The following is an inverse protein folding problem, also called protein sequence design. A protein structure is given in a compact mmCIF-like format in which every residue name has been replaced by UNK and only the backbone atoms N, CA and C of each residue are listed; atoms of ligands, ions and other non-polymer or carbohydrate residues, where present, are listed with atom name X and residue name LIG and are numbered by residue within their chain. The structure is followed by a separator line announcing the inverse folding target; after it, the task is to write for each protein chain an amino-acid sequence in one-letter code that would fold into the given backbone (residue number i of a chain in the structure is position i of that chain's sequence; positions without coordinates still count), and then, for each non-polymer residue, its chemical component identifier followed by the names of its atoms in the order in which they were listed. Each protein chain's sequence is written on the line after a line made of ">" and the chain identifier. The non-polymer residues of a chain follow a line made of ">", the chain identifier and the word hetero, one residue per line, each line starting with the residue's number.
data_IF_895717550886
#
_entry.id   IF_895717550886
#
_cell.length_a   1.000
_cell.length_b   1.000
_cell.length_c   1.000
_cell.angle_alpha   90.00
_cell.angle_beta   90.00
_cell.angle_gamma   90.00
#
_symmetry.space_group_name_H-M   'P 1'
#
loop_
_entity.id
_entity.type
_entity.pdbx_description
1 polymer ?
#
# COMPACT_ATOMS: atom_id res chain seq x y z
N UNK A 1 -26.12 57.48 -17.11
CA UNK A 1 -25.00 56.80 -16.98
C UNK A 1 -25.82 55.61 -16.12
N UNK A 2 -25.64 54.58 -16.78
CA UNK A 2 -26.26 53.08 -16.04
C UNK A 2 -25.09 52.36 -15.02
N UNK A 3 -25.29 52.61 -13.63
CA UNK A 3 -24.62 52.12 -12.65
C UNK A 3 -24.45 50.35 -13.00
N UNK A 4 -23.29 49.91 -13.38
CA UNK A 4 -23.22 48.68 -13.70
C UNK A 4 -23.25 48.03 -12.41
N UNK A 5 -24.13 46.74 -12.05
CA UNK A 5 -24.12 46.08 -10.55
C UNK A 5 -23.22 44.85 -10.47
N UNK A 6 -21.96 45.23 -10.35
CA UNK A 6 -20.67 44.53 -10.44
C UNK A 6 -21.05 42.84 -9.53
N UNK A 7 -21.25 43.19 -8.45
CA UNK A 7 -21.66 41.90 -7.94
C UNK A 7 -22.39 40.53 -8.03
N UNK A 8 -22.78 40.65 -9.50
CA UNK A 8 -23.49 39.42 -10.35
C UNK A 8 -22.94 38.49 -11.37
N UNK A 9 -21.69 39.73 -11.99
CA UNK A 9 -20.72 38.91 -12.66
C UNK A 9 -19.62 38.45 -11.88
N UNK A 10 -19.34 38.24 -10.73
CA UNK A 10 -18.07 37.87 -10.11
C UNK A 10 -18.62 36.64 -10.02
N UNK A 11 -19.80 36.23 -9.25
CA UNK A 11 -20.73 34.74 -8.51
C UNK A 11 -20.50 33.87 -9.71
N UNK A 12 -20.60 34.63 -10.91
CA UNK A 12 -21.76 33.85 -11.95
C UNK A 12 -19.84 32.79 -12.48
N UNK A 13 -19.20 33.89 -12.58
CA UNK A 13 -17.86 33.53 -12.83
C UNK A 13 -17.07 32.66 -12.07
N UNK A 14 -17.45 32.89 -10.86
CA UNK A 14 -16.99 31.41 -9.35
C UNK A 14 -17.71 30.16 -9.84
N UNK A 15 -18.65 30.53 -10.29
CA UNK A 15 -19.42 29.28 -10.29
C UNK A 15 -19.48 28.60 -11.43
N UNK A 16 -19.12 28.86 -12.82
CA UNK A 16 -18.96 28.74 -14.12
C UNK A 16 -17.41 28.02 -13.76
N UNK A 17 -16.21 28.47 -12.98
CA UNK A 17 -15.24 27.91 -13.39
C UNK A 17 -15.15 26.80 -12.03
N UNK A 18 -15.95 26.80 -10.75
CA UNK A 18 -15.99 25.83 -10.24
C UNK A 18 -17.10 24.90 -10.81
N UNK A 19 -17.51 24.52 -11.56
CA UNK A 19 -18.17 24.11 -12.69
C UNK A 19 -17.35 23.30 -13.62
N UNK A 20 -16.33 23.78 -14.00
CA UNK A 20 -15.39 23.51 -15.45
C UNK A 20 -14.51 22.76 -14.39
N UNK A 21 -14.13 22.95 -13.43
CA UNK A 21 -13.28 21.89 -12.06
C UNK A 21 -13.82 20.73 -12.19
N UNK A 22 -15.10 20.80 -11.61
CA UNK A 22 -15.56 19.35 -10.99
C UNK A 22 -15.95 18.77 -12.17
N UNK A 23 -16.18 19.26 -13.69
CA UNK A 23 -16.24 18.39 -14.64
C UNK A 23 -14.62 17.80 -15.37
N UNK A 24 -14.10 18.65 -15.20
CA UNK A 24 -12.75 18.34 -15.39
C UNK A 24 -12.28 17.31 -14.23
N UNK A 25 -12.79 16.83 -12.65
CA UNK A 25 -12.46 15.82 -12.27
C UNK A 25 -13.35 14.63 -12.51
N UNK A 26 -14.41 14.94 -12.79
CA UNK A 26 -15.15 13.76 -13.53
C UNK A 26 -13.98 13.30 -14.48
N UNK A 27 -14.08 13.79 -16.00
CA UNK A 27 -13.08 13.38 -16.69
C UNK A 27 -12.16 12.29 -16.11
N UNK A 28 -11.64 12.94 -15.11
CA UNK A 28 -9.90 12.43 -14.18
C UNK A 28 -10.23 11.10 -13.79
N UNK A 29 -11.56 10.86 -13.25
CA UNK A 29 -11.94 9.69 -12.68
C UNK A 29 -11.66 8.61 -13.16
N UNK A 30 -13.16 8.80 -15.07
CA UNK A 30 -12.88 8.18 -15.56
C UNK A 30 -11.32 7.74 -16.24
N UNK A 31 -11.01 8.80 -16.36
CA UNK A 31 -9.46 7.96 -17.00
C UNK A 31 -8.79 6.88 -15.66
N UNK A 32 -8.86 7.74 -14.92
CA UNK A 32 -7.93 6.60 -14.11
C UNK A 32 -8.53 5.46 -13.33
N UNK A 33 -10.27 5.18 -13.59
CA UNK A 33 -10.72 4.09 -13.65
C UNK A 33 -10.20 2.99 -14.75
N UNK A 34 -10.64 4.04 -15.63
CA UNK A 34 -10.04 3.02 -17.15
C UNK A 34 -8.13 2.85 -17.69
N UNK A 35 -7.77 3.85 -16.52
CA UNK A 35 -6.08 3.69 -16.89
C UNK A 35 -6.16 1.83 -15.95
N UNK A 36 -6.40 2.19 -14.49
CA UNK A 36 -6.65 0.86 -13.80
C UNK A 36 -6.43 -0.18 -14.34
N UNK A 37 -7.85 -0.48 -15.32
CA UNK A 37 -8.23 -1.52 -16.31
C UNK A 37 -7.87 -2.06 -17.09
N UNK A 38 -7.23 -1.05 -17.58
CA UNK A 38 -5.87 -1.15 -18.91
C UNK A 38 -4.81 -1.06 -19.07
N UNK A 39 -4.14 -0.72 -17.77
CA UNK A 39 -2.91 -0.82 -17.97
C UNK A 39 -1.64 -2.15 -18.17
N UNK A 40 -1.25 -1.93 -18.96
CA UNK A 40 -0.90 -2.76 -19.57
C UNK A 40 0.31 -4.01 -19.09
N UNK A 41 0.73 -3.47 -17.71
CA UNK A 41 1.41 -4.24 -16.66
C UNK A 41 0.45 -6.04 -16.34
N UNK A 42 -0.90 -5.14 -16.59
CA UNK A 42 -1.60 -6.65 -17.01
C UNK A 42 -1.83 -7.10 -18.03
N UNK A 43 -2.52 -6.24 -18.56
CA UNK A 43 -2.89 -6.51 -20.10
C UNK A 43 -1.41 -7.68 -20.94
N UNK A 44 -0.37 -7.46 -20.69
CA UNK A 44 0.73 -8.87 -21.21
C UNK A 44 0.13 -10.01 -20.26
N UNK A 45 -0.49 -10.31 -19.52
CA UNK A 45 -0.73 -11.62 -18.74
C UNK A 45 -1.97 -12.08 -19.22
N UNK A 46 -3.44 -10.90 -19.46
CA UNK A 46 -4.00 -11.59 -19.91
C UNK A 46 -4.39 -12.39 -21.35
N UNK A 47 -3.09 -11.95 -22.28
CA UNK A 47 -3.63 -12.68 -23.60
C UNK A 47 -2.85 -14.34 -23.66
N UNK A 48 -1.89 -14.28 -22.31
CA UNK A 48 -1.35 -15.72 -22.06
C UNK A 48 -2.26 -16.90 -21.52
N UNK A 49 -3.48 -16.26 -20.94
CA UNK A 49 -3.93 -17.44 -19.80
C UNK A 49 -5.63 -17.31 -19.82
N UNK A 50 -6.39 -17.75 -20.24
CA UNK A 50 -7.70 -17.84 -20.37
C UNK A 50 -8.08 -18.38 -19.20
N UNK A 51 -8.96 -17.36 -18.00
CA UNK A 51 -10.22 -17.36 -17.08
C UNK A 51 -9.26 -17.62 -15.96
N UNK A 52 -9.06 -16.79 -14.89
CA UNK A 52 -10.29 -17.00 -13.50
C UNK A 52 -10.59 -15.20 -12.98
N UNK A 53 -11.30 -15.05 -13.29
CA UNK A 53 -12.41 -14.01 -12.52
C UNK A 53 -11.06 -13.01 -11.30
N UNK A 54 -11.31 -11.62 -12.08
CA UNK A 54 -11.73 -10.63 -10.61
C UNK A 54 -10.72 -10.86 -9.43
N UNK A 55 -10.29 -9.61 -9.21
CA UNK A 55 -9.69 -8.90 -8.55
C UNK A 55 -10.81 -8.31 -7.65
N UNK A 56 -11.81 -8.96 -6.90
CA UNK A 56 -13.22 -7.76 -6.48
C UNK A 56 -13.23 -6.37 -6.03
N UNK A 57 -12.56 -6.20 -5.49
CA UNK A 57 -11.87 -5.62 -4.62
C UNK A 57 -11.94 -4.21 -5.17
N UNK A 58 -10.69 -4.34 -5.90
CA UNK A 58 -10.15 -3.70 -7.18
C UNK A 58 -10.40 -2.90 -8.42
N UNK A 59 -11.51 -3.89 -8.96
CA UNK A 59 -12.31 -4.07 -10.06
C UNK A 59 -13.75 -3.62 -9.82
N UNK A 60 -13.81 -3.42 -8.56
CA UNK A 60 -14.90 -3.14 -8.05
C UNK A 60 -14.89 -1.21 -7.61
N UNK A 61 -13.50 -0.82 -6.96
CA UNK A 61 -13.28 0.15 -6.87
C UNK A 61 -12.93 0.69 -8.33
N UNK A 62 -12.49 -0.10 -9.07
CA UNK A 62 -12.24 0.58 -10.85
C UNK A 62 -13.95 1.34 -11.21
N UNK A 63 -14.65 0.32 -11.31
CA UNK A 63 -15.82 0.24 -11.79
C UNK A 63 -17.04 1.77 -10.95
N UNK A 64 -16.62 1.65 -9.76
CA UNK A 64 -17.40 2.46 -9.20
C UNK A 64 -16.52 3.96 -9.46
N UNK A 65 -15.29 4.02 -9.44
CA UNK A 65 -14.35 5.30 -10.14
C UNK A 65 -14.90 6.11 -11.73
N UNK A 66 -15.13 4.97 -12.14
CA UNK A 66 -15.85 4.80 -13.24
C UNK A 66 -17.23 5.76 -13.40
N UNK A 67 -18.12 4.92 -12.54
CA UNK A 67 -19.28 5.35 -12.46
C UNK A 67 -19.14 6.80 -11.64
N UNK A 68 -18.97 7.02 -10.78
CA UNK A 68 -18.60 8.25 -10.38
C UNK A 68 -18.36 9.52 -11.18
N UNK A 69 -17.29 8.92 -11.90
CA UNK A 69 -17.26 10.22 -12.99
C UNK A 69 -17.98 10.16 -13.86
N UNK A 70 -18.55 9.45 -14.61
CA UNK A 70 -20.23 9.62 -15.70
C UNK A 70 -21.03 10.40 -14.55
N UNK A 71 -21.35 10.32 -13.69
CA UNK A 71 -22.32 10.46 -13.01
C UNK A 71 -22.25 12.60 -12.65
N UNK A 72 -20.63 12.39 -12.12
CA UNK A 72 -20.23 13.65 -11.90
C UNK A 72 -19.74 14.41 -13.63
N UNK A 73 -20.18 13.76 -14.35
CA UNK A 73 -19.77 14.26 -15.81
C UNK A 73 -21.52 15.22 -16.24
N UNK A 74 -22.29 14.29 -15.85
CA UNK A 74 -24.13 14.94 -15.86
C UNK A 74 -24.27 16.02 -15.21
N UNK A 75 -23.72 15.48 -13.83
CA UNK A 75 -24.27 17.19 -12.84
C UNK A 75 -23.57 17.98 -13.17
N UNK A 76 -22.20 18.09 -13.53
CA UNK A 76 -21.50 19.31 -14.34
C UNK A 76 -21.78 19.77 -15.32
N UNK A 77 -22.23 19.26 -16.35
CA UNK A 77 -23.32 19.12 -17.63
C UNK A 77 -24.40 20.59 -17.05
N UNK A 78 -25.18 19.95 -15.90
CA UNK A 78 -26.27 20.85 -15.42
C UNK A 78 -25.82 22.00 -15.22
N UNK A 79 -24.85 21.68 -13.99
CA UNK A 79 -24.25 23.16 -13.53
C UNK A 79 -23.81 24.16 -14.46
N UNK A 80 -22.95 23.84 -15.56
CA UNK A 80 -22.51 24.22 -16.79
C UNK A 80 -24.00 25.09 -17.13
N UNK A 81 -24.89 24.00 -17.74
CA UNK A 81 -25.98 25.00 -18.59
C UNK A 81 -26.97 26.11 -17.20
N UNK A 82 -26.77 25.17 -16.46
CA UNK A 82 -27.38 26.44 -15.23
C UNK A 82 -27.04 27.05 -14.63
N UNK A 83 -25.55 27.40 -14.81
CA UNK A 83 -24.80 29.13 -14.69
C UNK A 83 -24.87 30.06 -16.11
N UNK A 84 -25.26 29.07 -17.16
CA UNK A 84 -25.47 30.30 -18.81
C UNK A 84 -26.95 30.21 -18.37
N UNK A 85 -27.84 29.36 -18.30
CA UNK A 85 -29.02 29.35 -18.40
C UNK A 85 -30.11 29.74 -16.75
N UNK A 86 -30.36 31.32 -17.14
CA UNK A 86 -31.05 31.49 -15.79
C UNK A 86 -32.26 30.76 -14.66
N UNK A 87 -32.23 29.58 -15.58
CA UNK A 87 -33.36 28.23 -14.79
C UNK A 87 -32.96 28.30 -13.06
N UNK A 88 -33.68 28.68 -12.18
CA UNK A 88 -33.19 28.66 -11.41
C UNK A 88 -33.69 27.19 -10.81
N UNK A 89 -34.22 26.44 -11.25
CA UNK A 89 -34.71 24.92 -10.66
C UNK A 89 -32.93 24.11 -10.95
N UNK A 90 -32.57 24.46 -12.09
CA UNK A 90 -31.37 23.58 -12.53
C UNK A 90 -30.03 23.83 -11.43
N UNK A 91 -30.14 25.33 -11.06
CA UNK A 91 -29.11 25.93 -10.15
C UNK A 91 -29.09 25.26 -8.88
N UNK A 92 -30.58 25.21 -8.23
CA UNK A 92 -31.26 24.86 -6.89
C UNK A 92 -30.82 22.85 -7.03
N UNK A 93 -31.15 22.02 -7.77
CA UNK A 93 -30.52 20.95 -8.24
C UNK A 93 -29.21 20.31 -7.92
N UNK A 94 -28.23 21.52 -8.92
CA UNK A 94 -27.12 21.59 -8.60
C UNK A 94 -26.12 21.70 -7.19
N UNK A 95 -27.06 23.39 -6.64
CA UNK A 95 -27.15 23.11 -4.63
C UNK A 95 -26.79 21.72 -4.02
N UNK A 96 -27.94 21.22 -4.52
CA UNK A 96 -28.36 20.29 -3.36
C UNK A 96 -27.79 18.46 -3.70
N UNK A 97 -27.26 18.56 -4.94
CA UNK A 97 -26.33 17.47 -5.64
C UNK A 97 -25.06 17.70 -4.08
N UNK A 98 -24.09 18.72 -4.68
CA UNK A 98 -23.04 19.83 -4.21
C UNK A 98 -23.23 19.40 -2.34
N UNK A 99 -24.46 19.72 -1.68
CA UNK A 99 -24.12 19.78 -0.16
C UNK A 99 -24.47 18.32 0.01
N UNK A 100 -25.28 17.33 -0.75
CA UNK A 100 -24.80 15.37 -0.28
C UNK A 100 -23.69 15.05 -0.79
N UNK A 101 -22.83 15.56 -1.79
CA UNK A 101 -21.49 15.28 -1.66
C UNK A 101 -20.86 15.60 -0.20
N UNK A 102 -20.84 16.94 0.44
CA UNK A 102 -20.15 17.87 1.04
C UNK A 102 -20.29 16.90 2.47
N UNK A 103 -21.44 16.29 2.60
CA UNK A 103 -21.94 15.35 3.73
C UNK A 103 -21.62 13.99 3.67
N UNK A 104 -21.16 13.78 2.80
CA UNK A 104 -20.48 12.18 2.21
C UNK A 104 -19.12 11.96 2.49
N UNK A 105 -18.46 13.60 2.45
CA UNK A 105 -17.41 13.65 2.43
C UNK A 105 -17.20 14.04 3.88
N UNK A 106 -17.80 14.49 4.39
CA UNK A 106 -17.38 14.55 6.24
C UNK A 106 -17.58 13.55 7.02
N UNK A 107 -18.82 12.57 6.20
CA UNK A 107 -19.01 11.66 7.10
C UNK A 107 -17.94 10.33 6.48
N UNK A 108 -17.43 10.17 5.42
CA UNK A 108 -15.86 9.69 5.19
C UNK A 108 -14.60 10.33 6.40
N UNK A 109 -14.76 11.72 6.05
CA UNK A 109 -13.69 12.27 6.79
C UNK A 109 -13.23 11.95 8.39
N UNK A 110 -14.75 11.93 8.78
CA UNK A 110 -14.99 11.57 10.48
C UNK A 110 -14.69 10.68 10.26
N UNK A 111 -15.10 9.69 9.75
CA UNK A 111 -15.00 7.81 9.90
C UNK A 111 -13.58 7.55 9.69
N UNK A 112 -12.33 8.21 8.52
CA UNK A 112 -11.46 8.26 8.24
C UNK A 112 -10.72 8.60 9.90
N UNK A 113 -10.85 9.34 10.26
CA UNK A 113 -10.53 10.38 11.45
C UNK A 113 -10.60 9.61 12.98
N UNK A 114 -11.71 9.03 13.09
CA UNK A 114 -12.75 8.32 14.42
C UNK A 114 -11.74 6.61 14.42
N UNK A 115 -11.60 6.47 12.95
CA UNK A 115 -10.73 4.97 13.19
C UNK A 115 -9.57 4.81 12.86
N UNK A 116 -9.10 6.74 12.44
CA UNK A 116 -7.29 7.05 12.74
C UNK A 116 -7.14 5.96 13.64
N UNK A 117 -7.16 6.84 14.99
CA UNK A 117 -6.71 6.03 16.05
C UNK A 117 -6.96 4.94 16.40
N UNK A 118 -7.68 4.40 15.51
CA UNK A 118 -8.26 2.62 15.92
C UNK A 118 -6.79 2.29 14.38
N UNK A 119 -6.61 2.49 13.55
CA UNK A 119 -6.04 2.15 12.72
C UNK A 119 -4.25 2.59 13.16
N UNK A 120 -3.44 3.28 13.68
CA UNK A 120 -2.26 3.51 14.69
C UNK A 120 -2.56 2.62 15.57
N UNK A 121 -3.43 2.40 16.60
CA UNK A 121 -3.34 0.95 17.69
C UNK A 121 -3.82 -0.23 17.08
N UNK A 122 -4.27 -0.16 15.56
CA UNK A 122 -4.03 -1.17 14.91
C UNK A 122 -3.17 -1.69 13.90
N UNK A 123 -1.83 -0.75 14.13
CA UNK A 123 -0.85 -1.75 13.18
C UNK A 123 -0.61 -2.68 14.06
N UNK A 124 -0.81 -2.91 15.37
CA UNK A 124 -1.24 -4.14 16.12
C UNK A 124 -2.25 -4.90 16.07
N UNK A 125 -3.41 -4.52 16.14
CA UNK A 125 -4.46 -5.02 15.92
C UNK A 125 -5.08 -5.17 14.32
N UNK A 126 -4.46 -4.53 13.55
CA UNK A 126 -4.33 -5.16 12.23
C UNK A 126 -2.94 -6.57 12.01
N UNK A 127 -1.60 -6.13 12.48
CA UNK A 127 -1.00 -7.06 12.43
C UNK A 127 -1.51 -8.21 12.96
N UNK A 128 -2.47 -8.23 13.82
CA UNK A 128 -2.87 -9.77 14.49
C UNK A 128 -3.95 -9.81 13.98
N UNK A 129 -4.89 -8.95 13.39
CA UNK A 129 -5.82 -9.46 12.47
C UNK A 129 -5.87 -9.95 11.47
N UNK A 130 -4.07 -9.65 10.87
CA UNK A 130 -3.75 -9.84 9.10
C UNK A 130 -2.79 -11.76 9.77
N UNK A 131 -2.45 -11.50 10.78
CA UNK A 131 -1.67 -12.76 11.66
C UNK A 131 -2.92 -13.97 11.37
N UNK A 132 -4.28 -13.73 12.20
CA UNK A 132 -5.17 -14.87 12.52
C UNK A 132 -6.06 -14.99 11.37
N UNK A 133 -6.12 -14.11 10.32
CA UNK A 133 -6.44 -14.40 8.53
C UNK A 133 -5.48 -15.19 8.01
N UNK A 134 -3.98 -14.94 7.99
CA UNK A 134 -3.26 -15.83 7.25
C UNK A 134 -3.23 -17.37 8.29
N UNK A 135 -3.26 -17.38 9.53
CA UNK A 135 -3.17 -18.43 10.78
C UNK A 135 -4.82 -19.53 10.59
N UNK A 136 -5.52 -18.39 9.96
CA UNK A 136 -6.82 -19.28 9.98
C UNK A 136 -7.53 -19.99 8.47
N UNK A 137 -7.44 -19.34 7.44
CA UNK A 137 -7.88 -18.57 6.41
C UNK A 137 -7.05 -18.72 5.03
N UNK A 138 -5.51 -18.13 5.08
CA UNK A 138 -4.73 -18.82 3.52
C UNK A 138 -4.55 -20.09 3.66
N UNK A 139 -4.79 -20.22 2.32
CA UNK A 139 -4.46 -21.99 1.68
C UNK A 139 -4.97 -22.64 2.03
N UNK A 140 -6.44 -22.67 2.92
CA UNK A 140 -7.01 -23.78 3.39
C UNK A 140 -7.52 -24.10 3.00
N UNK A 141 -8.90 -24.33 1.96
CA UNK A 141 -8.89 -24.78 0.83
C UNK A 141 -9.56 -23.32 0.08
N UNK A 142 -9.16 -24.06 -1.27
CA UNK A 142 -9.06 -23.39 -3.15
C UNK A 142 -10.50 -23.71 -3.70
N UNK A 143 -11.30 -24.29 -2.86
CA UNK A 143 -12.66 -24.60 -3.12
C UNK A 143 -13.51 -23.58 -2.63
N UNK A 144 -13.51 -23.31 -1.40
CA UNK A 144 -14.01 -22.43 -0.62
C UNK A 144 -13.62 -21.02 -0.61
N UNK A 145 -14.65 -20.37 -1.82
CA UNK A 145 -14.69 -18.55 -2.38
C UNK A 145 -13.91 -17.66 -1.24
N UNK A 146 -14.19 -17.63 0.26
CA UNK A 146 -13.73 -16.93 0.60
C UNK A 146 -12.08 -16.94 0.94
N UNK A 147 -11.61 -18.05 1.41
CA UNK A 147 -10.24 -19.12 1.22
C UNK A 147 -9.37 -18.36 0.32
N UNK A 148 -10.03 -18.85 -1.08
CA UNK A 148 -9.39 -18.66 -2.28
C UNK A 148 -8.78 -17.02 -2.41
N UNK A 149 -9.79 -16.35 -2.31
CA UNK A 149 -9.84 -14.73 -2.71
C UNK A 149 -8.80 -14.26 -1.35
N UNK A 150 -8.76 -14.71 -0.50
CA UNK A 150 -7.94 -14.60 0.85
C UNK A 150 -6.50 -14.71 0.42
N UNK A 151 -6.66 -16.05 -0.18
CA UNK A 151 -4.90 -16.77 -0.31
C UNK A 151 -4.57 -15.77 -1.55
N UNK A 152 -4.81 -15.66 -2.87
CA UNK A 152 -4.78 -14.63 -3.64
C UNK A 152 -4.47 -13.31 -3.26
N UNK A 153 -5.07 -12.80 -2.79
CA UNK A 153 -4.92 -10.94 -2.40
C UNK A 153 -3.85 -11.11 -1.01
N UNK A 154 -3.20 -12.06 -0.27
CA UNK A 154 -2.05 -11.67 0.41
C UNK A 154 -1.00 -12.30 -0.33
N UNK A 155 -0.80 -13.03 -1.57
CA UNK A 155 -0.21 -13.93 -2.48
C UNK A 155 0.20 -12.39 -3.14
N UNK A 156 -0.74 -11.99 -4.16
CA UNK A 156 -0.48 -10.34 -4.72
C UNK A 156 0.49 -9.26 -3.57
N UNK A 157 -0.37 -9.10 -2.51
CA UNK A 157 0.29 -8.85 -1.56
C UNK A 157 2.08 -8.93 -1.11
N UNK A 158 2.41 -10.06 -0.80
CA UNK A 158 3.46 -10.62 -1.03
C UNK A 158 4.26 -9.81 -1.83
N UNK A 159 3.87 -10.92 -3.24
CA UNK A 159 4.20 -10.68 -4.69
C UNK A 159 4.97 -9.08 -5.07
N UNK A 160 4.40 -8.45 -4.90
CA UNK A 160 4.03 -6.60 -5.31
C UNK A 160 4.76 -5.95 -4.16
N UNK A 161 4.57 -6.06 -2.98
CA UNK A 161 4.70 -4.81 -1.94
C UNK A 161 6.22 -5.39 -1.38
N UNK A 162 6.78 -6.71 -1.88
CA UNK A 162 8.09 -7.36 -1.20
C UNK A 162 8.02 -7.82 0.14
N UNK A 163 6.70 -8.20 0.54
CA UNK A 163 6.60 -8.38 1.98
C UNK A 163 6.39 -9.93 2.47
N UNK A 164 6.44 -10.41 3.69
CA UNK A 164 6.26 -11.77 3.82
C UNK A 164 5.86 -12.01 5.01
N UNK A 165 3.95 -12.49 5.42
CA UNK A 165 3.63 -12.69 6.75
C UNK A 165 2.93 -11.22 6.87
N UNK A 166 2.32 -11.34 8.61
CA UNK A 166 1.80 -10.10 9.07
C UNK A 166 3.11 -9.49 8.98
N UNK A 167 3.82 -10.05 9.91
CA UNK A 167 4.79 -9.35 10.66
C UNK A 167 6.12 -10.27 10.26
N UNK A 168 6.31 -11.05 10.48
CA UNK A 168 6.96 -12.05 9.35
C UNK A 168 6.60 -13.53 8.76
N UNK A 169 7.72 -14.56 7.83
CA UNK A 169 7.42 -15.08 7.60
C UNK A 169 6.70 -16.71 8.36
N UNK A 170 7.51 -16.62 9.64
CA UNK A 170 7.39 -17.01 10.78
C UNK A 170 5.63 -16.99 10.89
N UNK A 171 4.84 -16.28 10.61
CA UNK A 171 3.59 -16.44 10.79
C UNK A 171 2.95 -17.71 9.97
N UNK A 172 3.29 -18.26 9.29
CA UNK A 172 2.93 -19.43 8.75
C UNK A 172 2.98 -20.54 9.51
N UNK A 173 3.90 -20.42 10.31
CA UNK A 173 4.14 -21.66 11.04
C UNK A 173 3.43 -22.43 12.12
N UNK A 174 2.50 -21.56 12.38
CA UNK A 174 1.38 -21.61 12.87
C UNK A 174 0.32 -22.01 12.74
N UNK A 175 0.18 -22.05 10.96
CA UNK A 175 -0.91 -21.92 10.22
C UNK A 175 -1.76 -23.08 10.25
N UNK A 176 -2.89 -22.81 9.50
CA UNK A 176 -3.61 -23.96 8.53
C UNK A 176 -3.14 -24.68 7.65
N UNK A 177 -2.75 -23.39 7.22
CA UNK A 177 -2.31 -23.82 5.97
C UNK A 177 -0.86 -24.94 6.06
N UNK A 178 0.05 -24.77 6.95
CA UNK A 178 0.74 -25.31 7.31
C UNK A 178 0.98 -26.73 7.69
N UNK A 179 0.10 -26.96 8.31
CA UNK A 179 -0.94 -28.03 8.89
C UNK A 179 -1.45 -29.03 7.77
N UNK A 180 -1.47 -28.26 6.36
CA UNK A 180 -2.07 -29.10 5.79
C UNK A 180 -1.07 -29.64 4.43
N UNK A 181 -0.24 -28.50 4.26
CA UNK A 181 1.27 -28.72 3.92
C UNK A 181 2.03 -30.04 4.38
N UNK A 182 2.24 -29.80 5.50
CA UNK A 182 2.90 -30.98 6.65
C UNK A 182 2.58 -32.23 6.48
N UNK A 183 1.12 -32.36 5.99
CA UNK A 183 0.04 -33.52 5.83
C UNK A 183 0.06 -34.06 4.46
N UNK A 184 0.65 -33.31 3.39
CA UNK A 184 0.70 -33.74 2.20
C UNK A 184 1.86 -34.81 1.78
N UNK A 185 1.07 -36.09 0.68
CA UNK A 185 1.85 -36.93 0.75
C UNK A 185 3.32 -36.79 0.07
N UNK A 186 3.09 -35.69 -1.08
CA UNK A 186 3.70 -34.70 -1.45
C UNK A 186 5.17 -34.68 -1.09
N UNK A 187 5.06 -34.32 0.47
CA UNK A 187 6.09 -34.11 0.96
C UNK A 187 7.00 -35.12 1.99
N UNK A 188 6.28 -36.48 1.96
CA UNK A 188 6.49 -37.47 2.63
C UNK A 188 8.02 -37.74 2.92
N UNK A 189 8.89 -37.15 1.94
CA UNK A 189 10.40 -37.95 1.98
C UNK A 189 11.28 -36.38 2.17
N UNK A 190 10.72 -35.22 2.15
CA UNK A 190 11.14 -33.99 1.37
C UNK A 190 10.69 -32.87 2.68
N UNK A 191 11.72 -31.79 3.12
CA UNK A 191 11.49 -30.78 4.53
C UNK A 191 9.92 -30.20 4.11
N UNK A 192 8.97 -29.97 4.37
CA UNK A 192 7.51 -28.89 3.78
C UNK A 192 8.10 -27.64 3.65
N UNK A 193 7.62 -26.76 3.06
CA UNK A 193 8.20 -25.22 2.60
C UNK A 193 7.68 -24.56 4.10
N UNK A 194 8.47 -23.77 4.61
CA UNK A 194 8.42 -23.25 5.24
C UNK A 194 7.27 -21.64 5.37
N UNK A 195 7.32 -21.00 3.97
CA UNK A 195 6.54 -19.91 3.66
C UNK A 195 6.17 -20.17 2.46
N UNK A 196 5.21 -19.37 1.59
CA UNK A 196 4.50 -19.78 0.17
C UNK A 196 5.31 -18.94 -0.51
N UNK A 197 5.78 -19.18 -1.78
CA UNK A 197 6.55 -19.26 -3.00
C UNK A 197 6.60 -17.38 -3.03
N UNK A 198 5.02 -16.46 -3.01
CA UNK A 198 4.90 -15.53 -3.40
C UNK A 198 5.90 -14.37 -2.24
N UNK A 199 6.45 -15.58 -0.68
CA UNK A 199 7.11 -14.62 0.13
C UNK A 199 9.00 -15.01 -0.47
N UNK A 200 8.84 -15.93 -1.55
CA UNK A 200 10.32 -15.99 -1.91
C UNK A 200 10.72 -14.51 -3.07
N UNK A 201 12.08 -14.02 -2.87
CA UNK A 201 12.47 -13.45 -3.96
C UNK A 201 12.46 -14.03 -5.22
N UNK A 202 12.15 -13.15 -6.24
CA UNK A 202 11.38 -14.17 -7.74
C UNK A 202 12.82 -13.48 -8.59
N UNK A 203 12.39 -15.00 -9.60
CA UNK A 203 12.86 -14.06 -11.27
C UNK A 203 12.77 -13.03 -11.79
N UNK A 204 13.15 -12.93 -12.60
CA UNK A 204 12.94 -11.94 -13.89
C UNK A 204 11.79 -12.70 -14.75
N UNK A 205 10.77 -12.36 -14.99
CA UNK A 205 9.62 -12.93 -15.47
C UNK A 205 8.31 -14.08 -14.84
N UNK A 206 8.76 -13.97 -13.83
CA UNK A 206 7.49 -14.66 -12.62
C UNK A 206 6.54 -13.28 -12.45
N UNK A 207 5.28 -13.98 -12.23
CA UNK A 207 4.00 -12.99 -11.63
C UNK A 207 3.60 -13.38 -10.69
N UNK A 208 2.54 -12.74 -10.19
CA UNK A 208 1.93 -12.85 -8.71
C UNK A 208 1.20 -14.70 -8.59
N UNK A 209 0.70 -14.50 -10.32
CA UNK A 209 -0.18 -15.75 -10.59
C UNK A 209 0.53 -17.03 -10.45
N UNK A 210 1.93 -16.96 -11.37
CA UNK A 210 3.05 -17.95 -11.40
C UNK A 210 4.29 -17.70 -10.40
N UNK A 211 4.35 -17.61 -9.61
CA UNK A 211 5.94 -17.36 -8.31
C UNK A 211 6.48 -18.35 -8.83
N UNK A 212 7.65 -17.81 -9.21
CA UNK A 212 9.20 -18.82 -8.90
C UNK A 212 10.34 -18.30 -8.44
N UNK A 213 10.57 -18.58 -7.40
CA UNK A 213 11.86 -18.49 -6.22
C UNK A 213 12.73 -17.94 -6.93
N UNK A 214 13.85 -17.26 -7.01
CA UNK A 214 15.30 -17.37 -7.31
C UNK A 214 15.89 -18.47 -6.89
N UNK A 215 16.06 -19.02 -5.70
CA UNK A 215 16.39 -19.55 -5.12
C UNK A 215 15.46 -20.70 -4.09
N UNK A 216 14.77 -21.49 -4.57
CA UNK A 216 13.77 -22.07 -3.37
C UNK A 216 14.21 -22.79 -2.02
N UNK A 217 15.71 -23.45 -2.72
CA UNK A 217 15.92 -23.69 -1.02
C UNK A 217 16.26 -22.40 -0.13
N UNK A 218 16.79 -21.86 -0.75
CA UNK A 218 17.36 -20.74 0.18
C UNK A 218 16.96 -19.76 0.82
N UNK A 219 15.28 -19.87 -0.07
CA UNK A 219 14.26 -18.74 0.26
C UNK A 219 13.49 -19.46 1.82
N UNK A 220 13.53 -21.22 1.66
CA UNK A 220 12.84 -22.16 3.18
C UNK A 220 13.74 -22.16 4.30
N UNK A 221 15.18 -21.30 4.20
CA UNK A 221 15.85 -21.91 5.10
C UNK A 221 14.82 -21.36 6.34
N UNK A 222 15.17 -21.89 7.53
CA UNK A 222 14.44 -20.83 8.90
C UNK A 222 15.09 -19.64 9.39
N UNK A 223 16.36 -19.45 8.86
CA UNK A 223 17.01 -17.57 8.51
C UNK A 223 17.40 -17.62 7.40
N UNK A 224 16.59 -17.34 6.51
CA UNK A 224 16.87 -16.33 5.29
C UNK A 224 17.26 -15.28 5.33
N UNK A 225 18.12 -14.58 4.09
CA UNK A 225 18.74 -13.60 3.99
C UNK A 225 17.63 -12.79 3.36
N UNK A 226 17.29 -11.62 3.19
CA UNK A 226 16.81 -10.63 2.62
C UNK A 226 16.86 -10.58 1.10
N UNK A 227 18.03 -10.91 0.61
CA UNK A 227 18.00 -11.51 -1.26
C UNK A 227 17.67 -13.21 -1.52
N UNK A 228 16.83 -13.56 -0.53
CA UNK A 228 16.10 -14.86 -0.96
C UNK A 228 14.45 -15.02 -0.43
N UNK A 229 14.13 -14.46 0.63
CA UNK A 229 12.85 -14.15 1.31
C UNK A 229 12.48 -12.48 1.15
N UNK A 230 11.38 -11.81 0.86
CA UNK A 230 10.73 -10.94 1.42
C UNK A 230 10.56 -10.93 2.54
N UNK A 231 10.77 -9.75 3.67
CA UNK A 231 10.24 -9.23 4.81
C UNK A 231 9.60 -8.01 5.02
N UNK A 232 8.89 -8.29 5.77
CA UNK A 232 7.97 -7.12 6.17
C UNK A 232 9.08 -6.25 6.85
N UNK A 233 8.99 -4.33 5.82
CA UNK A 233 9.49 -3.48 5.71
C UNK A 233 9.75 -3.09 7.12
N UNK A 234 10.99 -3.22 7.87
CA UNK A 234 11.77 -2.75 9.19
C UNK A 234 12.65 -2.29 8.44
N UNK A 235 13.11 -1.11 8.74
CA UNK A 235 14.31 -0.51 8.79
C UNK A 235 15.10 -0.52 9.89
N UNK A 236 16.03 -0.19 10.67
CA UNK A 236 17.02 -0.57 9.41
C UNK A 236 18.22 -1.71 10.33
N UNK A 237 18.49 -2.95 9.82
CA UNK A 237 18.97 -3.89 10.28
C UNK A 237 18.32 -5.47 10.04
N UNK A 238 17.12 -5.30 9.93
CA UNK A 238 16.18 -6.62 10.25
C UNK A 238 14.85 -6.19 10.94
N UNK A 239 14.97 -6.06 12.54
CA UNK A 239 13.55 -5.53 13.14
C UNK A 239 13.90 -4.46 13.57
N UNK A 240 15.07 -3.79 13.24
CA UNK A 240 15.76 -2.39 14.06
C UNK A 240 17.07 -2.22 14.07
N UNK A 241 17.89 -0.70 14.50
CA UNK A 241 18.70 -0.52 14.21
C UNK A 241 19.81 -1.06 15.48
N UNK A 242 19.15 -1.71 16.40
CA UNK A 242 19.69 -2.68 17.45
C UNK A 242 20.34 -4.14 16.75
N UNK A 243 19.96 -4.03 15.79
CA UNK A 243 20.58 -5.59 15.19
C UNK A 243 21.95 -5.63 14.55
N UNK A 244 22.36 -4.06 14.61
CA UNK A 244 24.10 -3.91 14.59
C UNK A 244 24.69 -4.24 15.89
N UNK A 245 24.18 -4.03 16.71
CA UNK A 245 25.21 -4.17 18.00
C UNK A 245 25.77 -5.69 18.32
N UNK A 246 26.86 -5.59 18.41
CA UNK A 246 27.75 -6.56 18.47
C UNK A 246 27.92 -7.07 16.78
N UNK A 247 27.47 -6.73 15.75
CA UNK A 247 27.67 -6.95 14.51
C UNK A 247 29.07 -7.25 13.93
N UNK A 248 29.65 -7.98 12.76
CA UNK A 248 30.85 -7.26 12.37
C UNK A 248 31.06 -6.11 12.07
N UNK A 249 29.77 -5.14 11.32
CA UNK A 249 29.84 -4.32 11.28
C UNK A 249 30.22 -3.27 12.49
N UNK A 250 29.81 -3.08 13.80
CA UNK A 250 30.02 -2.43 15.34
C UNK A 250 31.41 -2.95 15.48
N UNK A 251 31.73 -3.41 15.58
CA UNK A 251 33.15 -4.34 15.68
C UNK A 251 34.00 -3.69 15.23
N UNK A 252 34.12 -3.84 13.58
CA UNK A 252 34.90 -2.76 12.76
C UNK A 252 34.72 -1.46 12.54
N UNK A 253 33.89 -0.95 12.82
CA UNK A 253 33.54 0.28 12.80
C UNK A 253 33.54 1.04 13.94
N UNK A 254 34.00 0.04 15.66
CA UNK A 254 34.21 1.13 16.73
C UNK A 254 35.74 0.82 16.74
N UNK A 255 36.67 0.49 16.36
CA UNK A 255 38.24 -0.12 16.27
C UNK A 255 38.82 1.59 16.20
N UNK A 256 38.06 1.97 15.26
CA UNK A 256 38.83 3.08 13.86
C UNK A 256 38.79 4.29 14.25
N UNK A 257 38.61 4.89 15.50
CA UNK A 257 39.26 5.94 15.74
C UNK A 257 37.41 7.02 15.53
N UNK A 258 36.29 6.28 14.91
CA UNK A 258 35.24 7.01 15.00
C UNK A 258 34.31 5.85 15.58
N UNK A 259 32.70 5.93 16.68
CA UNK A 259 32.11 5.14 17.06
C UNK A 259 30.50 4.96 16.36
N UNK A 260 30.85 4.90 15.25
CA UNK A 260 29.60 4.32 14.35
C UNK A 260 28.52 2.83 14.80
N UNK A 261 27.33 3.06 15.68
CA UNK A 261 26.55 2.42 15.96
C UNK A 261 25.63 1.93 14.65
N UNK A 262 25.14 2.03 14.02
CA UNK A 262 24.52 1.77 12.57
C UNK A 262 25.25 2.74 11.33
N UNK A 263 24.92 2.06 10.05
CA UNK A 263 25.20 2.51 8.93
C UNK A 263 24.61 3.48 8.54
N UNK A 264 24.97 4.71 7.56
CA UNK A 264 24.60 5.92 7.39
C UNK A 264 22.96 6.00 6.98
N UNK A 265 23.02 4.58 5.85
CA UNK A 265 21.78 4.41 5.36
C UNK A 265 21.06 4.09 6.65
N UNK A 266 20.85 3.90 7.77
CA UNK A 266 19.94 3.84 9.10
C UNK A 266 19.30 5.54 9.42
N UNK A 267 20.21 6.28 9.36
CA UNK A 267 19.57 7.37 9.37
C UNK A 267 18.74 7.80 8.38
N UNK A 268 18.15 9.13 9.05
CA UNK A 268 17.12 10.01 8.15
C UNK A 268 17.76 10.82 7.26
N UNK A 269 16.99 10.37 6.19
CA UNK A 269 17.95 11.13 4.72
C UNK A 269 16.92 12.19 4.34
N UNK A 270 18.15 13.42 4.03
CA UNK A 270 17.43 14.85 3.45
C UNK A 270 17.05 14.45 2.20
N UNK A 271 16.67 15.05 1.47
CA UNK A 271 15.47 15.04 0.16
C UNK A 271 16.57 15.02 -1.90
N UNK A 272 17.63 15.34 -0.81
CA UNK A 272 19.06 15.16 -1.75
C UNK A 272 19.57 13.87 -2.15
N UNK A 273 19.28 13.02 -0.92
CA UNK A 273 20.05 11.63 -0.93
C UNK A 273 19.40 10.73 -1.53
N UNK A 274 20.31 9.54 -1.85
CA UNK A 274 20.17 8.60 -2.97
C UNK A 274 20.63 7.07 -2.53
N UNK A 275 20.17 6.17 -2.65
CA UNK A 275 20.15 4.99 -1.59
C UNK A 275 21.67 4.30 -2.16
N UNK A 276 22.27 4.80 -3.46
CA UNK A 276 24.04 4.48 -3.44
C UNK A 276 24.64 5.71 -3.17
N UNK A 277 24.26 6.95 -2.44
CA UNK A 277 24.85 7.74 -1.83
C UNK A 277 23.76 8.86 -0.92
N UNK A 278 23.78 7.96 0.23
CA UNK A 278 23.36 8.38 1.25
C UNK A 278 23.69 9.90 1.76
N UNK A 279 22.61 10.56 2.51
CA UNK A 279 23.00 11.75 2.77
C UNK A 279 22.16 11.89 4.02
N UNK A 280 22.49 12.02 5.62
CA UNK A 280 21.75 12.23 6.56
C UNK A 280 21.53 13.61 6.96
N UNK A 281 20.43 13.43 7.16
CA UNK A 281 19.75 15.19 7.90
C UNK A 281 20.56 15.29 8.98
N UNK A 282 20.94 14.49 9.57
CA UNK A 282 22.07 15.06 10.75
C UNK A 282 22.96 13.98 10.39
N UNK A 283 24.35 14.41 10.80
CA UNK A 283 25.74 13.82 10.38
C UNK A 283 26.15 12.84 11.52
N UNK A 284 25.74 13.54 12.43
CA UNK A 284 26.16 12.57 13.54
C UNK A 284 25.47 11.33 14.08
N UNK A 285 24.33 11.01 13.35
CA UNK A 285 23.78 10.23 13.68
C UNK A 285 23.86 8.93 13.56
N UNK A 286 24.96 8.32 13.27
CA UNK A 286 25.44 7.18 13.00
C UNK A 286 26.53 7.08 14.73
N UNK A 287 26.59 8.16 15.19
CA UNK A 287 27.63 7.95 16.01
C UNK A 287 26.57 7.90 17.87
N UNK A 288 25.16 8.18 17.86
CA UNK A 288 24.39 8.42 18.72
C UNK A 288 24.61 6.83 19.87
N UNK A 289 24.13 7.33 21.18
CA UNK A 289 23.86 5.73 21.36
C UNK A 289 22.82 5.13 21.65
N UNK A 290 22.51 4.06 21.77
CA UNK A 290 21.30 3.48 21.48
C UNK A 290 20.28 3.82 21.67
N UNK A 291 20.47 3.83 23.17
CA UNK A 291 19.24 4.60 23.96
C UNK A 291 19.17 5.82 24.82
N UNK A 292 19.88 6.73 23.92
CA UNK A 292 19.92 8.16 23.46
C UNK A 292 18.67 9.15 22.71
N UNK A 293 18.11 9.99 23.48
CA UNK A 293 16.99 10.22 22.43
C UNK A 293 17.80 10.94 21.33
N UNK A 294 18.90 11.12 20.73
CA UNK A 294 19.67 12.20 19.65
C UNK A 294 18.99 10.62 18.93
N UNK A 295 19.76 9.45 19.06
CA UNK A 295 19.70 8.37 18.04
C UNK A 295 18.39 7.98 17.86
N UNK A 296 17.34 8.20 18.68
CA UNK A 296 15.84 7.72 18.43
C UNK A 296 14.93 9.09 17.24
N UNK A 297 15.54 10.20 17.62
CA UNK A 297 15.26 11.45 16.95
C UNK A 297 15.68 11.22 15.28
N UNK A 298 17.20 10.37 15.18
CA UNK A 298 18.08 10.61 13.84
C UNK A 298 17.83 9.44 13.13
N UNK A 299 17.76 8.06 13.80
CA UNK A 299 17.70 7.08 13.20
C UNK A 299 16.06 6.78 12.88
N UNK A 300 15.95 6.02 11.42
CA UNK A 300 14.42 5.16 11.34
C UNK A 300 14.75 4.27 12.49
N UNK A 301 13.75 4.49 13.74
CA UNK A 301 13.10 3.67 14.68
C UNK A 301 11.76 3.48 14.57
N UNK A 302 11.22 2.19 13.80
CA UNK A 302 10.03 1.84 13.41
C UNK A 302 9.52 2.49 12.65
N UNK A 303 7.82 1.76 12.04
CA UNK A 303 7.58 2.25 10.88
C UNK A 303 6.33 3.73 11.17
N UNK A 304 7.02 4.71 12.37
CA UNK A 304 6.39 6.02 12.79
C UNK A 304 6.99 7.04 11.88
N UNK A 305 8.24 7.06 11.12
CA UNK A 305 8.80 8.33 10.67
C UNK A 305 9.76 7.78 9.66
N UNK A 306 9.06 7.21 8.21
CA UNK A 306 9.21 6.91 6.56
C UNK A 306 8.38 7.59 6.04
#
# INVERSE_FOLDING_TARGET
>A
MTVQRTGGDATKIALLLYTILFWASGLALIFIGLWMLLDPKRNYILELVDFSEDDPLLTFASYIAIVAGVVSLFVGFIGFCGALQRMRCLLVGFMLFLFALFLADVAIGTLALVYRNKLTSADSSFEENLKNIIKFSYGVSMEVEDSRRITVLIDKLQFYEECCGATTGDDYLASRWMALVSSDPAYENDDPPIVPLSCCRQILGASALNPVARSLARCQQSNPNRTWRHTAQQCCGGEGPRDYYNSFWFITNTYRGTRSFVPPSCCRQAQAGRAWAPAPIDPMCTTYRYDSKAFESSVYTSVSDI
#
